data_IF_330032656956
#
_entry.id   IF_330032656956
#
_cell.length_a   1.000
_cell.length_b   1.000
_cell.length_c   1.000
_cell.angle_alpha   90.00
_cell.angle_beta   90.00
_cell.angle_gamma   90.00
#
_symmetry.space_group_name_H-M   'P 1'
#
loop_
_entity.id
_entity.type
_entity.pdbx_description
1 polymer ?
#
# COMPACT_ATOMS: atom_id res chain seq x y z
N UNK A 1 -9.88 -13.23 -24.18
CA UNK A 1 -8.89 -11.44 -23.34
C UNK A 1 -7.70 -12.66 -22.82
N UNK A 2 -6.53 -11.73 -22.85
CA UNK A 2 -5.53 -12.10 -22.12
C UNK A 2 -5.86 -11.84 -20.08
N UNK A 3 -5.25 -12.76 -19.32
CA UNK A 3 -5.53 -13.04 -18.05
C UNK A 3 -4.39 -12.23 -17.78
N UNK A 4 -4.72 -11.48 -16.99
CA UNK A 4 -4.12 -10.23 -16.09
C UNK A 4 -4.69 -10.14 -14.81
N UNK A 5 -3.35 -10.29 -14.12
CA UNK A 5 -3.48 -10.11 -12.47
C UNK A 5 -2.70 -9.27 -11.68
N UNK A 6 -3.07 -8.12 -10.78
CA UNK A 6 -2.54 -7.88 -10.21
C UNK A 6 -2.59 -7.66 -8.44
N UNK A 7 -1.72 -8.26 -7.87
CA UNK A 7 -1.11 -8.30 -6.19
C UNK A 7 -0.70 -7.47 -5.94
N UNK A 8 -1.45 -6.96 -4.84
CA UNK A 8 -1.10 -5.57 -4.36
C UNK A 8 -1.18 -5.61 -2.43
N UNK A 9 -0.54 -4.40 -1.92
CA UNK A 9 -0.63 -4.89 -0.09
C UNK A 9 -2.16 -4.31 0.44
N UNK A 10 -2.98 -5.14 1.06
CA UNK A 10 -3.78 -4.33 1.58
C UNK A 10 -4.09 -3.17 2.31
N UNK A 11 -2.94 -3.20 3.51
CA UNK A 11 -3.06 -2.51 5.01
C UNK A 11 -3.23 -1.02 5.19
N UNK A 12 -3.24 -0.56 3.72
CA UNK A 12 -2.91 0.98 3.55
C UNK A 12 -3.06 1.68 2.16
N UNK A 13 -3.15 3.07 1.99
CA UNK A 13 -3.79 3.43 0.79
C UNK A 13 -2.52 3.59 -0.25
N UNK A 14 -1.71 3.09 -0.45
CA UNK A 14 -0.52 3.04 -1.34
C UNK A 14 -0.95 1.55 -1.50
N UNK A 15 -1.12 0.88 -1.64
CA UNK A 15 -1.27 -0.70 -1.88
C UNK A 15 -2.43 -0.74 -2.97
N UNK A 16 -3.72 0.10 -2.29
CA UNK A 16 -4.97 -0.16 -2.41
C UNK A 16 -5.06 0.97 -3.38
N UNK A 17 -4.40 1.86 -3.60
CA UNK A 17 -4.72 3.02 -4.82
C UNK A 17 -3.60 2.45 -5.86
N UNK A 18 -2.54 1.58 -5.50
CA UNK A 18 -1.66 0.97 -6.69
C UNK A 18 -2.64 -0.30 -7.61
N UNK A 19 -3.11 -1.23 -6.64
CA UNK A 19 -4.47 -1.56 -7.37
C UNK A 19 -5.21 -1.00 -8.16
N UNK A 20 -6.21 -0.13 -7.91
CA UNK A 20 -6.78 0.71 -8.55
C UNK A 20 -6.47 1.45 -9.71
N UNK A 21 -5.08 1.90 -9.49
CA UNK A 21 -4.24 2.54 -10.93
C UNK A 21 -3.96 1.70 -11.88
N UNK A 22 -3.49 0.01 -11.54
CA UNK A 22 -3.11 -1.06 -12.38
C UNK A 22 -4.16 -1.10 -13.27
N UNK A 23 -5.64 -1.25 -12.34
CA UNK A 23 -7.11 -1.43 -13.10
C UNK A 23 -7.06 -0.48 -13.98
N UNK A 24 -7.22 0.72 -13.59
CA UNK A 24 -7.32 1.68 -14.80
C UNK A 24 -6.11 1.41 -15.99
N UNK A 25 -4.96 1.97 -15.57
CA UNK A 25 -4.41 1.41 -16.81
C UNK A 25 -4.20 0.36 -17.70
N UNK A 26 -4.43 -1.02 -17.26
CA UNK A 26 -4.53 -2.33 -17.71
C UNK A 26 -5.53 -2.70 -18.18
N UNK A 27 -6.70 -2.71 -17.56
CA UNK A 27 -8.06 -3.31 -17.56
C UNK A 27 -7.87 -4.74 -17.18
N UNK A 28 -7.05 -5.04 -15.96
CA UNK A 28 -6.89 -6.03 -14.74
C UNK A 28 -8.23 -6.93 -15.07
N UNK A 29 -8.29 -8.06 -15.01
CA UNK A 29 -9.33 -9.02 -14.71
C UNK A 29 -9.38 -9.45 -13.05
N UNK A 30 -8.40 -9.36 -12.55
CA UNK A 30 -8.21 -10.14 -11.29
C UNK A 30 -7.41 -9.34 -10.26
N UNK A 31 -7.82 -8.93 -9.39
CA UNK A 31 -7.11 -7.70 -8.25
C UNK A 31 -6.98 -8.87 -6.86
N UNK A 32 -5.45 -9.09 -6.42
CA UNK A 32 -5.65 -10.00 -4.95
C UNK A 32 -4.91 -9.05 -4.11
N UNK A 33 -5.77 -8.97 -3.11
CA UNK A 33 -5.08 -8.29 -1.83
C UNK A 33 -4.26 -8.87 -0.90
N UNK A 34 -2.95 -8.69 -0.43
CA UNK A 34 -2.23 -9.66 0.31
C UNK A 34 -1.66 -8.62 1.26
N UNK A 35 -1.29 -9.12 2.65
CA UNK A 35 -0.51 -8.57 3.56
C UNK A 35 0.99 -9.26 3.01
N UNK A 36 2.08 -8.72 3.78
CA UNK A 36 3.37 -9.51 3.73
C UNK A 36 3.32 -10.78 3.92
N UNK A 37 2.63 -10.84 4.88
CA UNK A 37 3.01 -12.67 5.55
C UNK A 37 2.55 -13.87 4.17
N UNK A 38 1.37 -13.27 3.42
CA UNK A 38 1.01 -14.09 2.44
C UNK A 38 1.46 -14.18 1.51
N UNK A 39 2.16 -13.10 0.76
CA UNK A 39 3.07 -13.01 -0.55
C UNK A 39 3.45 -14.17 -1.32
N UNK A 40 4.82 -14.55 -0.32
CA UNK A 40 5.72 -15.87 -0.93
C UNK A 40 4.22 -17.23 -1.35
N UNK A 41 3.49 -17.59 0.00
CA UNK A 41 2.47 -18.60 -0.66
C UNK A 41 1.55 -18.82 -1.17
N UNK A 42 0.94 -17.33 -1.66
CA UNK A 42 0.01 -16.73 -2.89
C UNK A 42 0.57 -16.97 -4.34
N UNK A 43 2.27 -16.82 -4.13
CA UNK A 43 2.65 -16.85 -5.72
C UNK A 43 3.65 -18.08 -5.54
N UNK A 44 3.77 -19.11 -4.75
CA UNK A 44 3.41 -20.61 -5.25
C UNK A 44 2.52 -21.24 -5.04
N UNK A 45 1.14 -20.71 -4.69
CA UNK A 45 -0.06 -21.23 -5.30
C UNK A 45 0.14 -20.89 -6.66
N UNK A 46 0.29 -20.21 -6.97
CA UNK A 46 0.07 -19.49 -8.46
C UNK A 46 0.91 -19.83 -9.43
N UNK A 47 2.82 -20.26 -8.83
CA UNK A 47 3.25 -21.40 -10.16
C UNK A 47 2.49 -22.75 -10.25
N UNK A 48 2.25 -23.39 -9.00
CA UNK A 48 1.31 -24.58 -9.01
C UNK A 48 0.23 -24.46 -10.14
N UNK A 49 -0.23 -23.64 -9.72
CA UNK A 49 -1.67 -23.43 -10.97
C UNK A 49 -1.21 -23.42 -12.59
N UNK A 50 -0.11 -23.08 -12.33
CA UNK A 50 0.44 -22.55 -14.09
C UNK A 50 1.08 -23.99 -14.68
N UNK A 51 1.29 -24.32 -13.32
CA UNK A 51 2.34 -25.73 -13.81
C UNK A 51 1.46 -26.91 -14.07
N UNK A 52 0.35 -27.03 -13.55
CA UNK A 52 -0.62 -28.18 -13.53
C UNK A 52 -1.22 -27.91 -14.41
N UNK A 53 -1.47 -26.73 -15.52
CA UNK A 53 -2.40 -25.78 -16.61
C UNK A 53 -3.58 -25.81 -16.00
N UNK A 54 -4.34 -25.63 -14.52
CA UNK A 54 -5.18 -24.72 -14.17
C UNK A 54 -5.51 -23.47 -14.85
N UNK A 55 -4.41 -22.88 -14.71
CA UNK A 55 -4.46 -21.58 -14.78
C UNK A 55 -3.28 -20.90 -15.70
N UNK A 56 -3.85 -20.03 -16.71
CA UNK A 56 -2.72 -19.43 -17.62
C UNK A 56 -2.92 -17.83 -17.02
N UNK A 57 -1.64 -17.32 -16.59
CA UNK A 57 -1.79 -15.83 -16.67
C UNK A 57 -1.04 -15.29 -17.70
N UNK A 58 -1.36 -14.59 -18.32
CA UNK A 58 -0.38 -13.60 -19.17
C UNK A 58 0.07 -12.49 -18.85
N UNK A 59 0.21 -11.97 -17.94
CA UNK A 59 0.12 -10.53 -17.17
C UNK A 59 -0.13 -10.66 -15.85
N UNK A 60 1.19 -10.41 -14.69
CA UNK A 60 1.07 -10.34 -13.37
C UNK A 60 1.19 -9.01 -13.06
N UNK A 61 1.49 -8.20 -12.57
CA UNK A 61 1.47 -7.14 -11.35
C UNK A 61 1.98 -7.57 -10.17
N UNK A 62 2.66 -7.07 -9.42
CA UNK A 62 3.12 -6.71 -8.10
C UNK A 62 3.24 -5.47 -7.81
N UNK A 63 2.69 -5.16 -6.75
CA UNK A 63 2.64 -3.57 -6.21
C UNK A 63 3.19 -3.62 -5.05
N UNK A 64 3.68 -2.60 -4.50
CA UNK A 64 3.90 -2.22 -2.84
C UNK A 64 3.72 -3.39 -1.84
N UNK A 65 4.50 -4.66 -2.15
CA UNK A 65 4.91 -5.52 -0.94
C UNK A 65 6.28 -5.91 -1.51
N UNK A 66 6.74 -4.93 -0.34
CA UNK A 66 8.21 -5.76 0.38
C UNK A 66 8.63 -6.62 0.75
N UNK A 67 10.09 -6.91 0.63
CA UNK A 67 10.74 -8.45 1.34
C UNK A 67 11.40 -8.57 2.27
N UNK A 68 10.93 -8.96 3.30
CA UNK A 68 11.85 -9.61 4.40
C UNK A 68 13.32 -10.30 3.60
N UNK A 69 14.46 -9.92 4.18
CA UNK A 69 15.69 -10.87 3.47
C UNK A 69 16.12 -12.58 3.89
N UNK A 70 15.04 -13.15 4.45
CA UNK A 70 14.93 -14.39 4.09
C UNK A 70 13.81 -14.64 3.25
N UNK A 71 13.15 -14.39 2.50
CA UNK A 71 11.99 -14.48 1.47
C UNK A 71 12.70 -14.33 0.45
N UNK A 72 13.82 -12.76 0.55
CA UNK A 72 14.18 -12.30 -1.39
C UNK A 72 14.67 -13.42 -2.29
N UNK A 73 15.48 -14.40 -1.72
CA UNK A 73 15.87 -15.28 -2.98
C UNK A 73 15.13 -15.89 -3.26
N UNK A 74 13.86 -16.93 -2.41
CA UNK A 74 12.76 -17.42 -3.02
C UNK A 74 11.80 -16.59 -3.53
N UNK A 75 11.41 -15.23 -3.49
CA UNK A 75 10.60 -14.41 -4.32
C UNK A 75 11.35 -14.58 -5.65
N UNK A 76 13.06 -14.44 -5.57
CA UNK A 76 13.24 -14.45 -7.40
C UNK A 76 13.40 -15.65 -7.76
N UNK A 77 13.33 -16.72 -7.01
CA UNK A 77 13.19 -17.99 -7.74
C UNK A 77 11.71 -18.49 -8.13
N UNK A 78 10.58 -18.22 -7.80
CA UNK A 78 9.23 -17.93 -8.24
C UNK A 78 8.94 -16.87 -9.01
N UNK A 79 9.78 -15.92 -9.09
CA UNK A 79 9.30 -14.95 -10.29
C UNK A 79 10.24 -15.62 -11.57
N UNK A 80 11.14 -16.06 -11.77
CA UNK A 80 12.13 -16.64 -12.55
C UNK A 80 10.69 -18.16 -13.07
N UNK A 81 10.19 -18.44 -12.01
CA UNK A 81 9.26 -19.94 -12.32
C UNK A 81 7.97 -19.38 -13.52
N UNK A 82 7.86 -18.44 -12.29
CA UNK A 82 6.35 -17.82 -13.82
C UNK A 82 6.87 -16.88 -15.34
N UNK A 83 7.82 -16.30 -15.27
CA UNK A 83 8.63 -16.21 -16.07
C UNK A 83 8.63 -16.89 -17.75
N UNK A 84 9.22 -18.25 -16.91
CA UNK A 84 9.73 -19.47 -17.64
C UNK A 84 8.59 -19.51 -18.26
N UNK A 85 6.90 -19.83 -17.68
CA UNK A 85 5.87 -20.35 -18.07
C UNK A 85 4.91 -18.97 -18.99
N UNK A 86 6.20 -18.39 -19.38
CA UNK A 86 5.55 -16.85 -20.38
C UNK A 86 4.65 -16.49 -20.13
N UNK A 87 4.70 -15.96 -17.98
CA UNK A 87 4.20 -14.36 -17.89
C UNK A 87 5.04 -13.52 -18.21
N UNK A 88 4.51 -12.71 -18.62
CA UNK A 88 4.65 -11.10 -17.95
C UNK A 88 4.60 -10.69 -16.45
N UNK A 89 5.71 -10.75 -16.04
CA UNK A 89 5.60 -9.63 -14.73
C UNK A 89 6.02 -8.73 -14.58
N UNK A 90 5.65 -7.91 -13.62
CA UNK A 90 5.87 -6.41 -13.53
C UNK A 90 5.71 -6.36 -11.83
N UNK A 91 6.83 -5.75 -11.35
CA UNK A 91 7.13 -5.87 -9.63
C UNK A 91 7.62 -3.93 -9.75
N UNK A 92 6.74 -3.49 -9.17
CA UNK A 92 6.34 -2.32 -8.84
C UNK A 92 6.72 -1.78 -7.35
N UNK A 93 7.39 -1.32 -6.95
CA UNK A 93 7.86 -1.29 -5.06
C UNK A 93 8.89 0.21 -4.84
N UNK A 94 8.84 0.51 -3.62
CA UNK A 94 9.50 1.66 -2.86
C UNK A 94 9.95 1.07 -1.34
N UNK A 95 9.55 -0.10 -1.49
CA UNK A 95 10.53 -0.40 -0.14
C UNK A 95 12.10 -1.24 -0.43
N UNK A 96 12.75 -1.02 0.88
CA UNK A 96 14.11 -0.73 0.49
C UNK A 96 14.49 -2.29 0.43
N UNK A 97 15.33 -3.28 -0.95
CA UNK A 97 15.58 -4.34 -1.33
C UNK A 97 17.08 -3.89 -1.99
N UNK A 98 17.82 -5.30 -1.17
CA UNK A 98 19.54 -5.72 -1.31
C UNK A 98 19.03 -5.09 -3.19
N UNK A 99 20.81 -4.70 -3.85
CA UNK A 99 20.95 -4.35 -4.62
C UNK A 99 21.09 -5.41 -6.01
N UNK A 100 21.81 -6.99 -5.40
CA UNK A 100 21.76 -8.06 -5.96
C UNK A 100 20.21 -8.40 -6.62
N UNK A 101 19.58 -8.83 -5.27
CA UNK A 101 18.35 -8.91 -5.29
C UNK A 101 17.46 -8.20 -7.29
N UNK A 102 17.67 -6.54 -6.55
CA UNK A 102 16.97 -5.80 -7.83
C UNK A 102 17.73 -6.59 -9.39
N UNK A 103 18.81 -6.73 -9.41
CA UNK A 103 19.84 -7.05 -10.13
C UNK A 103 19.41 -8.52 -10.84
N UNK A 104 19.18 -9.26 -9.67
CA UNK A 104 19.14 -10.66 -10.14
C UNK A 104 17.20 -10.78 -10.92
N UNK A 105 16.28 -10.27 -9.95
CA UNK A 105 14.75 -10.02 -10.92
C UNK A 105 14.96 -9.34 -12.43
N UNK A 106 15.76 -9.16 -12.68
CA UNK A 106 16.46 -7.93 -14.15
C UNK A 106 16.39 -8.84 -14.76
N UNK A 107 17.45 -9.59 -14.70
CA UNK A 107 18.37 -10.79 -15.16
C UNK A 107 17.29 -11.54 -15.56
N UNK A 108 16.87 -12.21 -14.71
CA UNK A 108 15.35 -12.78 -15.01
C UNK A 108 14.50 -12.42 -15.77
N UNK A 109 14.34 -11.44 -15.91
CA UNK A 109 13.26 -10.83 -17.06
C UNK A 109 12.20 -9.89 -16.02
N UNK A 110 12.02 -9.88 -14.92
CA UNK A 110 10.97 -9.01 -14.05
C UNK A 110 11.47 -7.19 -14.75
N UNK A 111 9.92 -6.82 -15.49
CA UNK A 111 9.92 -5.62 -15.56
C UNK A 111 10.07 -4.83 -14.40
N UNK A 112 11.05 -4.15 -13.79
CA UNK A 112 11.08 -3.40 -12.23
C UNK A 112 10.80 -2.06 -12.61
N UNK A 113 9.91 -1.51 -11.69
CA UNK A 113 9.73 -0.03 -11.74
C UNK A 113 10.08 -0.05 -9.74
N UNK A 114 11.15 0.49 -9.72
CA UNK A 114 11.51 0.30 -8.34
C UNK A 114 12.77 1.91 -8.08
N UNK A 115 12.52 2.91 -7.08
CA UNK A 115 13.26 4.01 -6.28
C UNK A 115 12.19 3.60 -4.81
N UNK A 116 13.05 4.11 -3.95
CA UNK A 116 12.66 4.78 -2.16
C UNK A 116 12.55 5.92 -2.33
N UNK A 117 12.69 6.43 -3.48
CA UNK A 117 12.69 8.11 -3.29
C UNK A 117 10.69 8.36 -3.39
N UNK A 118 9.63 7.81 -4.09
CA UNK A 118 8.47 8.18 -3.79
C UNK A 118 7.34 6.28 -3.49
N UNK A 119 6.45 6.43 -2.87
CA UNK A 119 5.54 5.82 -3.11
C UNK A 119 5.03 4.68 -4.48
N UNK A 120 4.98 3.70 -4.07
CA UNK A 120 4.24 3.09 -5.26
C UNK A 120 3.61 3.62 -5.89
N UNK A 121 2.53 4.00 -5.87
CA UNK A 121 1.32 4.46 -6.65
C UNK A 121 1.96 6.39 -7.30
N UNK A 122 2.65 6.72 -6.84
CA UNK A 122 3.64 7.78 -7.66
C UNK A 122 4.45 7.40 -8.65
N UNK A 123 5.23 6.01 -8.52
CA UNK A 123 5.72 5.42 -9.44
C UNK A 123 4.93 4.66 -10.17
N UNK A 124 3.71 3.72 -9.98
CA UNK A 124 2.66 3.60 -11.42
C UNK A 124 2.10 4.98 -11.83
N UNK A 125 1.83 6.03 -11.16
CA UNK A 125 1.54 7.29 -12.20
C UNK A 125 2.07 7.61 -12.91
N UNK A 126 3.62 8.24 -12.29
CA UNK A 126 4.37 8.65 -13.31
C UNK A 126 4.72 7.96 -14.29
N UNK A 127 5.27 6.33 -14.49
CA UNK A 127 5.78 5.44 -15.55
C UNK A 127 4.38 5.07 -16.72
N UNK A 128 2.91 5.58 -16.42
CA UNK A 128 2.33 5.36 -16.86
C UNK A 128 1.05 6.16 -17.11
N UNK A 129 1.69 7.99 -16.67
CA UNK A 129 0.87 9.19 -17.33
C UNK A 129 0.36 9.74 -18.35
N UNK A 130 0.44 8.99 -19.76
CA UNK A 130 -0.33 8.92 -20.52
C UNK A 130 -2.11 7.73 -20.16
N UNK A 131 -1.85 7.21 -19.36
CA UNK A 131 -2.97 6.43 -19.60
C UNK A 131 -3.94 6.75 -18.02
N UNK A 132 -3.96 8.14 -17.54
CA UNK A 132 -4.46 8.75 -16.74
C UNK A 132 -5.37 9.79 -16.37
N UNK A 133 -6.14 10.03 -16.26
CA UNK A 133 -6.69 11.17 -16.12
C UNK A 133 -6.00 11.85 -14.90
N UNK A 134 -6.45 13.02 -14.47
CA UNK A 134 -6.64 14.00 -13.40
C UNK A 134 -6.87 13.51 -11.66
N UNK A 135 -8.24 12.69 -12.04
CA UNK A 135 -8.33 11.78 -10.68
C UNK A 135 -7.07 10.92 -10.25
N UNK A 136 -6.29 9.81 -10.97
CA UNK A 136 -5.25 9.64 -10.85
C UNK A 136 -4.27 9.95 -9.98
N UNK A 137 -3.70 11.21 -10.99
CA UNK A 137 -2.91 12.25 -9.75
C UNK A 137 -3.43 12.55 -8.36
N UNK A 138 -4.75 12.63 -8.01
CA UNK A 138 -5.08 12.77 -6.81
C UNK A 138 -4.75 11.84 -5.85
N UNK A 139 -5.08 10.53 -6.66
CA UNK A 139 -5.12 9.44 -6.08
C UNK A 139 -3.60 8.65 -5.45
N UNK A 140 -2.77 9.29 -6.35
CA UNK A 140 -1.30 8.95 -5.96
C UNK A 140 -0.40 9.91 -4.87
N UNK A 141 -1.25 11.09 -5.18
CA UNK A 141 -1.25 12.33 -4.06
C UNK A 141 -1.71 11.94 -2.97
N UNK A 142 -2.99 11.01 -2.87
CA UNK A 142 -3.35 10.79 -1.04
C UNK A 142 -2.78 9.54 -0.87
N UNK A 143 -1.71 8.45 -1.45
CA UNK A 143 -1.31 7.45 -1.05
C UNK A 143 0.23 8.00 -0.83
N UNK A 144 1.01 9.06 -1.07
CA UNK A 144 2.11 9.98 -0.84
C UNK A 144 2.15 10.36 0.36
N UNK A 145 0.27 10.90 0.83
CA UNK A 145 0.20 11.87 1.58
C UNK A 145 0.42 11.22 3.13
N UNK A 146 -0.59 10.12 3.15
CA UNK A 146 -0.91 8.87 4.12
C UNK A 146 0.73 8.00 4.17
N UNK A 147 1.58 7.70 2.96
CA UNK A 147 2.87 7.61 3.31
C UNK A 147 3.74 8.67 4.03
N UNK A 148 3.67 9.34 3.99
CA UNK A 148 4.30 10.26 4.61
C UNK A 148 5.54 11.09 3.81
N UNK A 149 5.11 10.78 2.84
CA UNK A 149 5.88 10.97 1.71
C UNK A 149 5.67 11.83 0.66
N UNK A 150 4.95 12.59 0.96
CA UNK A 150 4.17 14.29 0.00
C UNK A 150 5.30 15.43 0.13
N UNK A 151 6.57 15.29 0.83
CA UNK A 151 7.21 15.77 0.50
C UNK A 151 8.42 15.88 -0.57
N UNK A 152 8.40 14.59 -1.27
CA UNK A 152 9.43 13.84 -2.38
C UNK A 152 9.14 14.74 -3.55
N UNK A 153 9.93 15.09 -4.72
CA UNK A 153 9.77 16.10 -5.19
C UNK A 153 8.76 15.81 -6.34
N UNK A 154 8.19 14.35 -6.76
CA UNK A 154 7.03 14.01 -7.75
C UNK A 154 5.69 14.21 -6.93
N UNK A 155 5.61 13.58 -5.65
CA UNK A 155 4.76 13.35 -5.17
C UNK A 155 4.22 15.34 -3.91
N UNK A 156 5.25 16.13 -4.14
CA UNK A 156 4.61 17.54 -3.73
C UNK A 156 4.37 18.29 -4.92
N UNK A 157 4.80 17.82 -5.84
CA UNK A 157 3.98 18.75 -6.82
C UNK A 157 2.68 17.92 -7.55
N UNK A 158 2.42 16.63 -7.30
CA UNK A 158 1.07 16.08 -7.93
C UNK A 158 0.63 16.63 -6.41
N UNK A 159 0.41 16.79 -4.90
CA UNK A 159 0.30 17.34 -3.67
C UNK A 159 -0.69 18.86 -3.99
N UNK A 160 0.48 19.50 -4.46
CA UNK A 160 -0.16 21.37 -4.91
C UNK A 160 -0.88 21.49 -5.71
N UNK A 161 -1.37 20.63 -6.41
CA UNK A 161 -2.45 20.90 -7.40
C UNK A 161 -4.06 20.55 -6.68
N UNK A 162 -3.98 20.02 -5.85
CA UNK A 162 -5.16 19.82 -4.96
C UNK A 162 -5.49 20.99 -3.74
N UNK A 163 -6.65 21.45 -3.37
CA UNK A 163 -6.71 21.83 -2.32
C UNK A 163 -6.43 20.45 -1.28
N UNK A 164 -5.79 21.83 -0.25
CA UNK A 164 -4.52 20.85 0.63
C UNK A 164 -5.93 20.47 1.69
N UNK A 165 -6.53 20.98 1.91
CA UNK A 165 -7.54 20.37 3.22
C UNK A 165 -8.54 19.22 2.37
N UNK A 166 -8.90 19.18 1.35
CA UNK A 166 -9.67 18.42 0.36
C UNK A 166 -8.76 17.10 0.33
N UNK A 167 -7.73 17.36 -0.23
CA UNK A 167 -6.75 15.82 -0.25
C UNK A 167 -6.63 15.65 1.12
N UNK A 168 -6.40 16.12 2.30
CA UNK A 168 -6.10 15.83 3.66
C UNK A 168 -7.57 14.75 4.24
N UNK A 169 -8.36 15.23 3.98
CA UNK A 169 -9.78 14.56 4.55
C UNK A 169 -10.05 13.46 3.67
N UNK A 170 -9.70 13.48 2.05
CA UNK A 170 -9.99 12.18 1.40
C UNK A 170 -8.89 10.80 1.74
N UNK A 171 -7.35 11.56 1.80
CA UNK A 171 -6.52 10.44 2.36
C UNK A 171 -6.98 9.56 3.53
N UNK A 172 -7.63 10.59 4.53
CA UNK A 172 -7.92 9.97 6.18
C UNK A 172 -8.64 9.25 6.01
N UNK A 173 -9.73 9.70 5.57
CA UNK A 173 -10.78 8.57 5.11
C UNK A 173 -10.69 7.14 4.92
N UNK A 174 -9.79 7.35 3.76
CA UNK A 174 -9.62 6.61 2.82
C UNK A 174 -9.09 5.40 3.98
N UNK A 175 -7.73 6.03 4.09
CA UNK A 175 -6.79 5.37 5.52
C UNK A 175 -7.47 4.79 6.43
N UNK A 176 -8.73 5.20 7.24
CA UNK A 176 -9.57 4.77 8.13
C UNK A 176 -10.31 3.76 7.80
N UNK A 177 -10.98 4.03 6.21
CA UNK A 177 -11.43 2.85 5.54
C UNK A 177 -10.82 1.79 5.60
N UNK A 178 -9.84 1.69 5.56
CA UNK A 178 -8.66 0.83 4.86
C UNK A 178 -8.19 -0.30 6.16
N UNK A 179 -8.03 0.56 7.34
CA UNK A 179 -8.19 0.14 8.56
C UNK A 179 -8.86 -0.03 9.46
N UNK A 180 -10.03 0.22 9.10
CA UNK A 180 -11.65 -0.49 10.21
C UNK A 180 -11.71 -1.64 9.26
N UNK A 181 -10.91 -2.27 8.58
CA UNK A 181 -11.61 -3.02 6.76
C UNK A 181 -10.69 -4.54 6.59
N UNK A 182 -9.47 -4.16 7.73
CA UNK A 182 -8.62 -4.80 7.56
C UNK A 182 -9.15 -6.93 7.69
N UNK A 183 -9.99 -7.01 8.14
CA UNK A 183 -10.59 -8.35 8.08
C UNK A 183 -12.05 -8.33 7.28
N UNK A 184 -12.44 -7.60 6.07
CA UNK A 184 -13.39 -7.41 5.32
C UNK A 184 -12.56 -7.01 4.13
N UNK A 185 -12.36 -8.13 3.28
CA UNK A 185 -12.29 -8.46 2.07
C UNK A 185 -12.64 -8.02 0.96
N UNK A 186 -13.99 -8.51 1.27
CA UNK A 186 -15.06 -7.99 0.27
C UNK A 186 -14.98 -6.20 0.08
N UNK A 187 -15.21 -5.49 1.39
CA UNK A 187 -14.98 -4.53 1.10
C UNK A 187 -13.74 -3.75 0.98
N UNK A 188 -12.85 -4.49 0.90
CA UNK A 188 -11.32 -3.96 0.36
C UNK A 188 -11.11 -3.87 -1.04
N UNK A 189 -11.93 -4.86 -1.82
CA UNK A 189 -12.04 -5.13 -2.77
C UNK A 189 -13.03 -4.03 -3.54
N UNK A 190 -14.42 -3.73 -2.67
CA UNK A 190 -15.07 -2.38 -3.07
C UNK A 190 -14.39 -1.01 -3.52
N UNK A 191 -13.45 -1.05 -2.23
CA UNK A 191 -12.74 -0.06 -2.42
C UNK A 191 -12.00 0.02 -3.60
N UNK A 192 -11.22 -0.70 -3.94
CA UNK A 192 -10.39 -0.84 -5.49
C UNK A 192 -11.12 -0.48 -6.63
N UNK A 193 -12.51 -1.35 -6.70
CA UNK A 193 -13.75 -1.34 -7.82
C UNK A 193 -13.77 -0.09 -7.83
N UNK A 194 -14.59 1.01 -6.60
CA UNK A 194 -15.04 2.25 -6.61
C UNK A 194 -14.15 3.07 -6.96
N UNK A 195 -12.68 2.74 -6.58
CA UNK A 195 -11.76 4.10 -7.05
C UNK A 195 -11.11 3.67 -8.48
N UNK A 196 -11.13 2.67 -8.92
CA UNK A 196 -10.95 2.46 -10.09
C UNK A 196 -11.69 2.66 -11.28
N UNK A 197 -13.25 3.38 -10.65
CA UNK A 197 -14.25 3.53 -11.06
C UNK A 197 -14.34 5.43 -11.38
N UNK A 198 -13.27 5.80 -10.73
CA UNK A 198 -12.70 7.23 -10.54
C UNK A 198 -13.80 7.98 -9.24
N UNK A 199 -14.29 6.96 -7.94
CA UNK A 199 -14.72 7.36 -7.50
C UNK A 199 -14.13 8.26 -6.63
N UNK A 200 -14.66 9.40 -5.77
CA UNK A 200 -13.66 10.09 -4.69
C UNK A 200 -14.26 8.67 -2.94
N UNK A 201 -13.39 8.70 -2.52
CA UNK A 201 -13.46 8.36 -1.33
C UNK A 201 -14.69 8.97 -0.41
N UNK A 202 -15.34 10.09 -0.63
CA UNK A 202 -16.65 10.12 0.40
C UNK A 202 -17.98 9.45 -0.95
N UNK A 203 -17.82 9.47 -1.80
CA UNK A 203 -18.35 8.68 -3.17
C UNK A 203 -18.65 6.86 -2.09
N UNK A 204 -17.77 6.85 -1.88
CA UNK A 204 -17.47 4.72 -1.76
C UNK A 204 -18.77 4.53 -0.60
N UNK A 205 -19.83 3.55 -0.88
CA UNK A 205 -20.70 3.39 0.13
C UNK A 205 -20.69 2.76 1.19
N UNK A 206 -20.99 3.51 2.89
CA UNK A 206 -20.57 2.81 3.92
C UNK A 206 -19.08 3.09 4.01
N UNK A 207 -18.21 3.75 3.29
CA UNK A 207 -17.06 3.86 3.76
C UNK A 207 -16.71 5.48 4.92
N UNK A 208 -17.42 5.98 5.03
CA UNK A 208 -16.97 7.49 5.75
C UNK A 208 -17.73 6.72 7.39
N UNK A 209 -18.50 5.94 7.06
CA UNK A 209 -19.16 5.30 7.92
C UNK A 209 -17.80 4.17 9.12
N UNK A 210 -17.21 3.80 8.11
CA UNK A 210 -15.77 2.75 8.59
C UNK A 210 -14.82 3.77 9.45
N UNK A 211 -14.43 4.96 7.97
CA UNK A 211 -13.65 5.66 8.89
C UNK A 211 -13.75 6.52 9.68
N UNK A 212 -14.77 6.83 10.19
CA UNK A 212 -15.89 7.29 11.85
C UNK A 212 -15.53 6.51 12.91
N UNK A 213 -16.13 4.88 12.27
CA UNK A 213 -15.81 3.99 13.58
C UNK A 213 -14.18 3.94 14.40
N UNK A 214 -13.91 3.98 12.98
CA UNK A 214 -11.81 3.93 13.04
C UNK A 214 -11.59 5.12 13.71
N UNK A 215 -12.19 6.39 13.60
CA UNK A 215 -11.54 7.57 13.88
C UNK A 215 -12.23 7.72 15.96
N UNK A 216 -13.29 7.25 16.02
CA UNK A 216 -13.65 7.15 17.52
C UNK A 216 -12.50 5.85 17.83
N UNK A 217 -12.23 4.67 17.32
CA UNK A 217 -11.37 4.12 18.13
C UNK A 217 -9.85 4.47 18.49
N UNK A 218 -9.38 5.38 17.73
CA UNK A 218 -7.73 6.29 17.96
C UNK A 218 -8.22 7.37 18.40
N UNK A 219 -9.33 8.08 18.54
CA UNK A 219 -9.36 8.90 20.22
C UNK A 219 -10.07 8.38 21.06
N UNK A 220 -10.40 7.31 21.61
CA UNK A 220 -10.70 6.69 22.56
C UNK A 220 -9.23 6.09 22.96
N UNK A 221 -8.49 5.42 22.30
CA UNK A 221 -7.09 5.48 22.75
C UNK A 221 -6.13 6.03 23.58
N UNK A 222 -6.04 7.47 22.01
CA UNK A 222 -5.21 8.36 22.27
C UNK A 222 -6.08 8.77 23.76
N UNK A 223 -6.54 9.08 24.10
CA UNK A 223 -7.58 9.37 25.31
C UNK A 223 -6.92 8.68 26.40
N UNK A 224 -6.92 7.41 26.34
CA UNK A 224 -6.73 6.30 27.50
C UNK A 224 -5.26 6.16 27.95
N UNK A 225 -4.75 6.84 27.02
CA UNK A 225 -2.81 7.04 27.49
C UNK A 225 -2.12 8.34 27.90
N UNK A 226 -3.44 9.30 27.41
CA UNK A 226 -2.78 10.78 28.03
C UNK A 226 -2.04 10.42 29.52
N UNK A 227 -3.22 10.09 30.23
CA UNK A 227 -2.37 9.75 31.33
C UNK A 227 -1.32 9.18 31.85
N UNK A 228 -0.99 8.35 30.73
CA UNK A 228 -0.16 6.93 31.13
C UNK A 228 1.12 6.86 30.59
N UNK A 229 1.37 8.37 30.20
CA UNK A 229 2.76 9.09 29.43
C UNK A 229 3.70 9.05 30.72
N UNK A 230 4.50 8.47 30.60
CA UNK A 230 6.24 8.98 31.55
C UNK A 230 7.08 9.38 30.17
N UNK A 231 7.53 10.22 30.97
CA UNK A 231 8.31 11.09 30.46
C UNK A 231 9.53 11.44 31.18
N UNK A 232 10.79 11.25 30.34
CA UNK A 232 12.30 11.02 31.12
C UNK A 232 12.79 12.58 30.69
N UNK A 233 14.29 12.59 30.65
CA UNK A 233 14.99 13.92 30.28
C UNK A 233 14.53 13.82 28.27
N UNK A 234 15.23 12.94 28.14
CA UNK A 234 15.05 12.71 26.80
C UNK A 234 14.31 12.06 25.88
N UNK A 235 13.36 11.19 26.65
CA UNK A 235 12.28 9.85 25.77
C UNK A 235 11.00 9.86 26.88
N UNK A 236 9.91 9.72 26.35
CA UNK A 236 8.73 9.61 26.33
C UNK A 236 8.30 8.15 26.18
N UNK A 237 7.70 7.67 27.07
CA UNK A 237 7.42 6.01 26.52
C UNK A 237 5.41 5.58 27.55
N UNK A 238 4.68 4.90 26.82
CA UNK A 238 3.64 4.25 27.39
C UNK A 238 3.66 3.05 26.82
N UNK A 239 2.54 2.05 28.00
CA UNK A 239 2.62 0.91 27.69
C UNK A 239 1.06 1.07 27.11
N UNK A 240 1.22 0.11 25.71
CA UNK A 240 -0.11 0.26 25.23
C UNK A 240 -1.57 -1.16 25.07
N UNK A 241 -1.98 -1.23 25.67
CA UNK A 241 -2.73 -2.77 24.83
C UNK A 241 -3.66 -2.36 23.68
N UNK A 242 -3.66 -2.14 22.71
CA UNK A 242 -4.38 -2.12 21.61
C UNK A 242 -4.17 -2.58 20.64
N UNK A 243 -4.97 -2.39 19.53
CA UNK A 243 -4.72 -3.03 17.37
C UNK A 243 -4.53 -1.99 17.10
N UNK A 244 -3.97 -0.55 17.50
CA UNK A 244 -3.73 0.26 16.86
C UNK A 244 -2.13 0.77 16.23
N UNK A 245 -1.98 0.72 15.08
CA UNK A 245 -0.52 0.70 14.58
C UNK A 245 0.15 1.39 15.88
N UNK A 246 1.15 0.92 16.13
CA UNK A 246 2.24 1.44 17.08
C UNK A 246 3.21 2.83 16.89
N UNK A 247 3.46 2.95 15.69
CA UNK A 247 3.66 4.25 14.48
C UNK A 247 2.93 5.39 15.01
N UNK A 248 1.49 5.26 14.95
CA UNK A 248 0.28 5.84 14.83
C UNK A 248 0.75 6.48 16.74
N UNK A 249 0.85 5.33 17.62
CA UNK A 249 0.59 5.62 19.14
C UNK A 249 1.61 6.28 19.62
N UNK A 250 3.36 6.18 18.58
CA UNK A 250 4.07 6.77 19.06
C UNK A 250 4.23 7.92 18.49
N UNK A 251 3.68 8.56 17.37
CA UNK A 251 3.48 10.06 16.95
C UNK A 251 2.65 10.57 18.18
N UNK A 252 1.58 10.24 18.62
CA UNK A 252 0.52 10.86 19.65
C UNK A 252 1.98 11.22 20.69
N UNK A 253 2.76 10.32 21.51
CA UNK A 253 3.52 10.22 22.50
C UNK A 253 4.47 11.28 22.22
N UNK A 254 5.42 11.42 21.04
CA UNK A 254 5.96 12.44 20.88
C UNK A 254 5.19 13.89 20.69
N UNK A 255 3.97 13.93 20.21
CA UNK A 255 3.06 15.59 19.80
C UNK A 255 2.83 15.42 21.55
N UNK A 256 2.30 14.95 22.37
CA UNK A 256 2.09 15.37 23.61
C UNK A 256 2.88 15.36 24.90
N UNK A 257 4.06 14.65 24.97
CA UNK A 257 5.29 14.98 24.89
C UNK A 257 6.69 16.30 25.14
N UNK A 258 6.81 16.16 23.24
CA UNK A 258 7.40 17.50 22.96
C UNK A 258 8.85 16.68 23.32
N UNK A 259 9.14 15.71 23.21
CA UNK A 259 9.87 14.79 23.33
C UNK A 259 10.76 14.42 22.03
N UNK A 260 12.01 14.03 21.91
CA UNK A 260 12.49 13.90 20.79
C UNK A 260 12.67 12.14 20.39
N UNK A 261 11.97 11.49 21.48
CA UNK A 261 11.97 10.15 21.11
C UNK A 261 10.75 9.44 22.18
N UNK A 262 10.19 8.77 21.25
CA UNK A 262 9.06 8.09 22.43
C UNK A 262 9.25 6.95 21.90
N UNK A 263 8.70 5.83 22.85
CA UNK A 263 8.42 4.46 22.77
C UNK A 263 7.32 3.63 23.51
N UNK A 264 6.72 2.76 22.74
CA UNK A 264 5.47 2.17 22.81
C UNK A 264 5.54 0.71 22.92
N UNK A 265 5.32 0.31 23.83
CA UNK A 265 5.29 -1.24 24.01
C UNK A 265 4.17 -2.00 24.78
#
# INVERSE_FOLDING_TARGET
>A
MKNKICISHREDVDGISSAALIKIAFDVNTIVLLDYANMIKTLRSMVSSIQDGTNKIDQLFICDLGLSKKNENEFVKILKEIIEAKCKVTYIDHHDLDKKILADLKRNGVKLVHSTDECTSIHIYNKYKRKFSSYSAFLAAAAALTDYLETRPIASNLVSRFDRQFLMLEATALSYMISSSQHDIDFLMKIVDDLSQEKYPHDIEGGFLRAERHARKVLSVVKSIEDSIRVGKNLAYVQINSELPSSMVVNFVLGASGKPVALVY
#
